data_IF_348661775066
#
_entry.id   IF_348661775066
#
_cell.length_a   1.000
_cell.length_b   1.000
_cell.length_c   1.000
_cell.angle_alpha   90.00
_cell.angle_beta   90.00
_cell.angle_gamma   90.00
#
_symmetry.space_group_name_H-M   'P 1'
#
loop_
_entity.id
_entity.type
_entity.pdbx_description
1 polymer ?
#
# COMPACT_ATOMS: atom_id res chain seq x y z
N UNK A 1 -16.44 5.03 21.39
CA UNK A 1 -16.25 4.99 20.04
C UNK A 1 -14.91 6.13 19.19
N UNK A 2 -13.99 5.73 18.56
CA UNK A 2 -12.92 6.42 17.86
C UNK A 2 -13.38 6.75 16.94
N UNK A 3 -13.44 8.34 16.82
CA UNK A 3 -13.87 8.72 15.46
C UNK A 3 -13.20 9.52 14.60
N UNK A 4 -11.60 9.62 14.88
CA UNK A 4 -10.33 9.80 14.07
C UNK A 4 -10.44 10.22 13.03
N UNK A 5 -10.65 9.38 11.84
CA UNK A 5 -10.68 8.31 10.93
C UNK A 5 -11.93 8.34 10.13
N UNK A 6 -13.04 8.66 10.82
CA UNK A 6 -14.92 8.77 10.44
C UNK A 6 -14.96 10.09 9.29
N UNK A 7 -14.11 11.03 9.24
CA UNK A 7 -14.61 11.94 8.01
C UNK A 7 -13.75 11.88 7.05
N UNK A 8 -12.57 11.10 7.19
CA UNK A 8 -11.69 11.11 5.98
C UNK A 8 -11.51 9.41 5.22
N UNK A 9 -11.72 8.44 5.38
CA UNK A 9 -11.24 7.45 5.08
C UNK A 9 -12.89 6.71 4.00
N UNK A 10 -12.40 6.64 2.84
CA UNK A 10 -13.36 6.29 2.22
C UNK A 10 -13.66 4.72 1.60
N UNK A 11 -12.26 3.83 1.55
CA UNK A 11 -12.05 2.64 1.31
C UNK A 11 -10.97 2.20 1.62
N UNK A 12 -10.96 0.22 1.63
CA UNK A 12 -9.71 0.17 1.46
C UNK A 12 -9.04 0.03 -0.02
N UNK A 13 -7.87 0.77 0.24
CA UNK A 13 -7.44 1.19 -1.37
C UNK A 13 -6.62 -0.07 -1.63
N UNK A 14 -5.68 -0.62 -1.07
CA UNK A 14 -5.35 -2.25 -1.57
C UNK A 14 -4.91 -2.88 -0.21
N UNK A 15 -4.26 -4.11 -1.33
CA UNK A 15 -3.75 -5.08 0.13
C UNK A 15 -2.46 -5.44 -0.59
N UNK A 16 -1.32 -4.74 0.01
CA UNK A 16 0.47 -5.22 -0.30
C UNK A 16 1.00 -6.64 -0.17
N UNK A 17 1.05 -7.43 -0.95
CA UNK A 17 2.28 -8.60 -0.84
C UNK A 17 3.65 -8.50 -1.48
N UNK A 18 4.32 -8.84 -0.46
CA UNK A 18 5.70 -9.03 -0.73
C UNK A 18 5.83 -9.95 -1.74
N UNK A 19 6.47 -10.42 -2.82
CA UNK A 19 6.65 -11.20 -3.27
C UNK A 19 8.14 -11.41 -4.05
N UNK A 20 9.08 -12.41 -4.01
CA UNK A 20 10.63 -12.67 -4.51
C UNK A 20 10.65 -12.74 -5.87
N UNK A 21 9.45 -13.19 -6.83
CA UNK A 21 9.04 -12.63 -8.45
C UNK A 21 8.57 -11.68 -8.65
N UNK A 22 7.91 -10.36 -9.28
CA UNK A 22 7.06 -9.95 -9.50
C UNK A 22 6.39 -10.22 -10.82
N UNK A 23 6.92 -10.41 -11.96
CA UNK A 23 6.43 -11.40 -12.78
C UNK A 23 5.55 -12.58 -13.19
N UNK A 24 6.20 -13.65 -12.16
CA UNK A 24 5.62 -15.32 -11.65
C UNK A 24 4.81 -14.87 -10.77
N UNK A 25 4.48 -13.63 -9.89
CA UNK A 25 3.42 -13.73 -9.24
C UNK A 25 2.09 -12.80 -9.65
N UNK A 26 2.51 -11.76 -10.83
CA UNK A 26 1.38 -11.80 -11.87
C UNK A 26 0.67 -12.73 -12.32
N UNK A 27 1.89 -13.47 -12.75
CA UNK A 27 1.11 -14.33 -14.00
C UNK A 27 0.50 -15.65 -12.96
N UNK A 28 0.82 -15.70 -11.82
CA UNK A 28 -0.17 -16.61 -11.15
C UNK A 28 -1.85 -15.87 -10.45
N UNK A 29 -1.64 -14.50 -10.49
CA UNK A 29 -2.95 -14.23 -10.42
C UNK A 29 -3.86 -14.03 -11.27
N UNK A 30 -2.97 -13.86 -12.65
CA UNK A 30 -4.17 -13.74 -13.98
C UNK A 30 -4.56 -15.20 -14.46
N UNK A 31 -3.52 -16.04 -14.26
CA UNK A 31 -4.12 -17.54 -14.57
C UNK A 31 -5.22 -18.36 -13.60
N UNK A 32 -5.15 -18.18 -12.16
CA UNK A 32 -5.64 -18.82 -11.25
C UNK A 32 -6.70 -17.91 -11.00
N UNK A 33 -6.85 -17.05 -10.64
CA UNK A 33 -7.77 -16.13 -10.06
C UNK A 33 -8.40 -15.03 -11.12
N UNK A 34 -8.02 -14.77 -12.35
CA UNK A 34 -8.30 -13.76 -13.41
C UNK A 34 -8.18 -12.20 -12.71
N UNK A 35 -7.34 -11.98 -12.29
CA UNK A 35 -6.80 -10.50 -11.93
C UNK A 35 -5.98 -10.10 -13.01
N UNK A 36 -6.65 -8.89 -13.47
CA UNK A 36 -5.75 -7.92 -14.67
C UNK A 36 -4.77 -6.85 -14.23
N UNK A 37 -3.49 -6.88 -15.00
CA UNK A 37 -2.54 -5.72 -14.58
C UNK A 37 -3.42 -4.30 -14.34
N UNK A 38 -3.67 -3.79 -13.48
CA UNK A 38 -3.93 -1.90 -13.89
C UNK A 38 -2.95 -0.93 -13.87
N UNK A 39 -2.06 -1.05 -13.46
CA UNK A 39 -0.56 -0.12 -13.07
C UNK A 39 0.45 -1.55 -13.18
N UNK A 40 1.90 -0.40 -13.61
CA UNK A 40 2.95 -1.22 -12.95
C UNK A 40 3.89 -0.12 -12.99
N UNK A 41 4.79 -0.28 -12.18
CA UNK A 41 5.96 0.84 -12.03
C UNK A 41 6.67 0.42 -11.24
N UNK A 42 8.38 1.25 -11.27
CA UNK A 42 9.22 0.84 -11.01
C UNK A 42 9.61 2.18 -10.20
N UNK A 43 10.01 1.76 -8.64
CA UNK A 43 10.44 2.77 -7.78
C UNK A 43 11.99 2.60 -7.24
N UNK A 44 13.28 3.13 -8.22
CA UNK A 44 14.47 3.15 -7.70
C UNK A 44 15.23 3.66 -6.51
N UNK A 45 14.22 4.83 -5.94
CA UNK A 45 14.65 5.43 -5.04
C UNK A 45 14.10 4.53 -3.45
N UNK A 46 13.33 3.93 -3.79
CA UNK A 46 12.52 2.85 -2.65
C UNK A 46 13.05 1.13 -2.93
N UNK A 47 13.41 1.04 -3.70
CA UNK A 47 14.15 -0.08 -4.48
C UNK A 47 12.82 -1.56 -4.50
N UNK A 48 11.65 -0.92 -4.95
CA UNK A 48 10.48 -1.72 -5.33
C UNK A 48 10.17 -1.55 -6.96
N UNK A 49 9.94 -2.89 -7.58
CA UNK A 49 8.88 -2.84 -8.80
C UNK A 49 7.48 -3.24 -8.20
N UNK A 50 6.43 -2.63 -8.65
CA UNK A 50 5.10 -3.17 -8.24
C UNK A 50 3.86 -3.21 -9.38
N UNK A 51 3.14 -4.12 -9.13
CA UNK A 51 1.97 -4.27 -9.79
C UNK A 51 0.52 -4.10 -9.45
N UNK A 52 -0.41 -3.23 -9.45
CA UNK A 52 -1.52 -2.86 -9.08
C UNK A 52 -2.47 -4.24 -9.88
N UNK A 53 -3.22 -4.86 -9.31
CA UNK A 53 -4.18 -5.92 -9.79
C UNK A 53 -5.41 -5.95 -9.24
N UNK A 54 -6.43 -6.03 -10.41
CA UNK A 54 -7.93 -5.58 -9.86
C UNK A 54 -8.15 -7.25 -10.43
N UNK A 55 -10.05 -6.74 -10.14
CA UNK A 55 -11.14 -7.59 -11.09
C UNK A 55 -11.18 -7.18 -12.54
N UNK A 56 -11.10 -7.94 -13.23
CA UNK A 56 -11.58 -7.91 -14.57
C UNK A 56 -13.16 -6.73 -14.73
N UNK A 57 -12.65 -5.65 -15.90
CA UNK A 57 -13.76 -4.79 -15.95
C UNK A 57 -14.07 -3.70 -14.75
N UNK A 58 -13.18 -3.67 -13.98
CA UNK A 58 -12.99 -2.70 -12.66
C UNK A 58 -12.29 -1.22 -13.38
N UNK A 59 -12.86 -0.11 -12.76
CA UNK A 59 -12.09 1.20 -13.36
C UNK A 59 -12.01 2.10 -12.54
N UNK A 60 -10.51 2.76 -12.32
CA UNK A 60 -9.67 3.46 -11.70
C UNK A 60 -9.60 3.53 -10.35
N UNK A 61 -10.81 2.89 -9.34
CA UNK A 61 -10.36 3.40 -7.91
C UNK A 61 -11.13 2.38 -6.97
N UNK A 62 -11.54 0.96 -8.17
CA UNK A 62 -11.30 0.35 -6.78
C UNK A 62 -10.83 -0.62 -5.82
N UNK A 63 -10.62 -1.62 -5.36
CA UNK A 63 -9.87 -1.85 -4.01
C UNK A 63 -8.66 -2.69 -5.24
N UNK A 64 -7.47 -2.81 -4.93
CA UNK A 64 -6.03 -3.62 -5.29
C UNK A 64 -5.37 -4.19 -5.10
N UNK A 65 -5.02 -5.54 -5.35
CA UNK A 65 -4.04 -6.19 -5.11
C UNK A 65 -2.88 -5.67 -5.30
N UNK A 66 -1.50 -4.66 -4.52
CA UNK A 66 -0.41 -4.82 -4.77
C UNK A 66 0.78 -5.59 -4.32
N UNK A 67 1.22 -5.61 -5.77
CA UNK A 67 2.54 -7.10 -5.68
C UNK A 67 3.34 -6.21 -5.53
N UNK A 68 4.56 -6.89 -4.52
CA UNK A 68 5.75 -5.39 -4.66
C UNK A 68 7.41 -6.71 -4.61
N UNK A 69 8.02 -6.57 -5.12
CA UNK A 69 8.93 -6.80 -5.55
C UNK A 69 10.35 -5.98 -4.97
N UNK A 70 11.27 -6.42 -4.63
CA UNK A 70 12.57 -5.92 -4.40
C UNK A 70 13.31 -5.80 -5.63
N UNK A 71 14.26 -4.70 -5.57
CA UNK A 71 14.62 -4.60 -7.13
C UNK A 71 16.38 -4.73 -6.49
N UNK A 72 16.63 -4.83 -4.87
CA UNK A 72 17.61 -5.34 -4.09
C UNK A 72 17.35 -5.87 -2.75
N UNK A 73 18.09 -6.10 -2.31
CA UNK A 73 17.93 -7.25 -0.80
C UNK A 73 17.85 -6.12 0.80
N UNK A 74 18.39 -4.73 0.47
CA UNK A 74 18.50 -3.51 1.17
C UNK A 74 17.44 -2.45 1.68
N UNK A 75 16.27 -3.05 0.69
CA UNK A 75 14.86 -2.26 0.35
C UNK A 75 13.96 -2.95 1.67
N UNK A 76 13.06 -2.22 1.77
CA UNK A 76 12.22 -2.27 2.66
C UNK A 76 11.36 -3.51 2.50
N UNK A 77 11.02 -3.97 1.06
CA UNK A 77 10.58 -5.33 0.76
C UNK A 77 11.85 -6.41 0.55
N UNK A 78 12.83 -6.17 0.11
CA UNK A 78 14.04 -7.15 0.45
C UNK A 78 14.17 -7.42 2.14
N UNK A 79 14.04 -6.76 2.44
CA UNK A 79 14.51 -7.06 4.44
C UNK A 79 12.88 -7.85 5.12
N UNK A 80 11.37 -7.19 4.41
CA UNK A 80 10.65 -8.01 4.85
C UNK A 80 10.60 -9.40 4.21
N UNK A 81 11.25 -9.71 2.96
CA UNK A 81 11.41 -11.13 2.80
C UNK A 81 11.89 -12.11 3.29
N UNK A 82 13.35 -11.32 3.66
CA UNK A 82 14.47 -12.22 4.88
C UNK A 82 13.54 -12.18 5.88
N UNK A 83 12.85 -11.71 6.29
CA UNK A 83 12.68 -11.93 7.67
C UNK A 83 11.56 -12.67 7.58
N UNK A 84 10.18 -12.74 6.85
CA UNK A 84 9.22 -13.17 7.41
C UNK A 84 8.82 -14.15 6.00
N UNK A 85 9.51 -14.15 4.81
CA UNK A 85 9.03 -14.66 3.02
C UNK A 85 8.10 -13.70 2.26
N UNK A 86 7.38 -14.13 1.56
CA UNK A 86 6.69 -14.06 1.13
C UNK A 86 4.95 -14.03 1.40
N UNK A 87 4.46 -12.59 1.30
CA UNK A 87 2.86 -13.01 2.25
C UNK A 87 2.70 -11.06 2.45
N UNK A 88 1.68 -11.06 2.95
CA UNK A 88 1.02 -9.75 3.17
C UNK A 88 1.76 -8.89 4.02
N UNK A 89 1.92 -7.89 3.56
CA UNK A 89 2.81 -6.81 3.98
C UNK A 89 2.47 -5.46 4.27
N UNK A 90 1.35 -4.78 3.67
CA UNK A 90 0.73 -4.23 4.22
C UNK A 90 -0.84 -3.85 3.97
N UNK A 91 -1.87 -3.21 4.71
CA UNK A 91 -2.99 -3.00 4.69
C UNK A 91 -2.94 -1.42 4.20
N UNK A 92 -3.94 -0.95 3.00
CA UNK A 92 -4.17 0.43 2.75
C UNK A 92 -5.14 1.11 2.67
N UNK A 93 -5.39 1.73 3.67
CA UNK A 93 -6.65 2.95 3.93
C UNK A 93 -6.50 3.54 2.72
N UNK A 94 -7.68 3.93 1.90
CA UNK A 94 -8.07 5.58 1.19
C UNK A 94 -8.59 6.73 2.07
N UNK A 95 -7.71 7.59 2.20
CA UNK A 95 -8.25 8.68 2.70
C UNK A 95 -7.98 9.97 1.88
N UNK A 96 -9.29 10.80 1.74
CA UNK A 96 -9.32 12.44 1.23
C UNK A 96 -8.33 13.15 1.73
N UNK A 97 -7.68 13.56 2.40
CA UNK A 97 -6.81 14.02 3.27
C UNK A 97 -5.48 13.03 3.98
N UNK A 98 -4.05 12.99 4.02
CA UNK A 98 -3.31 12.27 4.59
C UNK A 98 -2.99 12.60 5.73
N UNK A 99 -2.69 14.39 5.53
CA UNK A 99 -2.44 15.11 6.65
C UNK A 99 -3.03 15.12 7.92
N UNK A 100 -4.13 15.60 7.39
CA UNK A 100 -5.26 15.39 8.35
C UNK A 100 -5.93 14.48 8.92
N UNK A 101 -5.88 13.15 8.25
CA UNK A 101 -5.85 11.44 8.96
C UNK A 101 -4.63 11.32 9.58
N UNK A 102 -3.60 11.78 9.44
CA UNK A 102 -2.18 11.61 10.31
C UNK A 102 -1.97 12.01 12.06
N UNK A 103 -2.58 13.46 11.42
CA UNK A 103 -2.60 14.50 12.93
C UNK A 103 -3.91 13.94 13.89
N UNK A 104 -4.76 13.41 13.07
CA UNK A 104 -6.00 12.75 14.23
C UNK A 104 -5.28 11.50 14.81
N UNK A 105 -4.63 10.57 14.10
CA UNK A 105 -4.06 9.58 14.78
C UNK A 105 -3.30 9.83 15.70
N UNK A 106 -2.37 10.46 15.56
CA UNK A 106 -1.04 11.25 16.22
C UNK A 106 -2.00 11.95 17.46
N UNK A 107 -2.69 12.32 17.57
CA UNK A 107 -3.57 13.12 18.67
C UNK A 107 -3.92 11.71 19.63
N UNK A 108 -4.22 10.61 18.99
CA UNK A 108 -4.76 9.69 19.46
C UNK A 108 -3.48 8.62 20.36
N UNK A 109 -2.53 9.09 20.04
CA UNK A 109 -0.91 8.03 20.76
C UNK A 109 -0.11 7.45 19.66
N UNK A 110 -0.96 7.29 18.37
CA UNK A 110 -0.32 6.21 17.21
C UNK A 110 1.01 6.56 16.94
N UNK A 111 1.81 5.65 16.77
CA UNK A 111 3.03 5.94 16.10
C UNK A 111 2.90 6.16 13.83
N UNK A 112 3.05 7.25 13.69
CA UNK A 112 3.31 7.49 12.31
C UNK A 112 4.54 7.48 11.88
N UNK A 113 4.74 6.51 10.72
CA UNK A 113 6.62 6.22 10.55
C UNK A 113 7.25 7.54 9.51
N UNK A 114 5.98 8.16 8.96
CA UNK A 114 6.48 9.41 8.41
C UNK A 114 6.46 10.69 8.91
N UNK A 115 7.10 11.68 9.52
CA UNK A 115 6.81 13.11 10.21
C UNK A 115 5.50 13.74 8.67
N UNK A 116 5.81 13.65 7.70
CA UNK A 116 5.43 14.60 6.47
C UNK A 116 4.60 13.26 5.52
N UNK A 117 3.40 13.43 5.01
CA UNK A 117 3.64 12.37 4.11
C UNK A 117 4.45 12.15 2.72
N UNK A 118 4.94 11.30 2.34
CA UNK A 118 5.65 10.86 1.04
C UNK A 118 4.82 10.69 0.04
N UNK A 119 5.89 10.86 -1.02
CA UNK A 119 5.22 9.94 -2.38
C UNK A 119 5.32 8.54 -2.64
N UNK A 120 4.02 7.90 -2.81
CA UNK A 120 3.82 6.88 -3.25
C UNK A 120 3.35 5.96 -4.80
N UNK A 121 2.67 5.41 -4.94
CA UNK A 121 2.28 4.33 -6.00
C UNK A 121 1.29 5.63 -7.09
N UNK A 122 1.69 5.89 -8.00
CA UNK A 122 0.78 6.95 -9.02
C UNK A 122 0.66 8.13 -8.16
N UNK A 123 1.98 8.70 -7.91
CA UNK A 123 2.13 9.67 -7.10
C UNK A 123 0.84 10.40 -6.55
N UNK A 124 0.27 9.28 -5.47
CA UNK A 124 -0.41 9.63 -4.35
C UNK A 124 0.57 9.66 -3.41
N UNK A 125 0.07 10.37 -2.26
CA UNK A 125 0.70 10.93 -0.82
C UNK A 125 0.40 9.89 -0.36
N UNK A 126 1.09 9.46 0.99
CA UNK A 126 1.13 8.10 1.71
C UNK A 126 1.90 8.08 2.88
N UNK A 127 1.63 7.94 4.19
CA UNK A 127 1.83 7.42 5.64
C UNK A 127 1.41 6.48 6.11
N UNK A 128 2.21 6.12 7.47
CA UNK A 128 1.79 4.50 7.86
C UNK A 128 1.83 4.70 9.03
N UNK A 129 0.54 3.81 9.68
CA UNK A 129 0.73 3.48 11.51
C UNK A 129 1.83 2.39 11.38
N UNK A 130 2.19 2.61 12.47
CA UNK A 130 3.32 1.53 13.03
C UNK A 130 2.62 0.39 13.99
N UNK A 131 3.17 -0.93 13.13
CA UNK A 131 2.22 -2.27 13.45
C UNK A 131 2.19 -2.40 14.75
N UNK A 132 3.20 -2.04 15.47
CA UNK A 132 2.99 -2.29 17.33
C UNK A 132 1.59 -1.66 17.90
N UNK A 133 1.54 -0.39 17.45
CA UNK A 133 0.10 0.41 17.31
C UNK A 133 -1.01 -0.36 16.76
N UNK A 134 -1.01 -1.07 15.55
CA UNK A 134 -2.10 -1.18 14.87
C UNK A 134 -2.39 -3.05 14.89
N UNK A 135 -2.11 -3.60 15.65
CA UNK A 135 -2.47 -5.09 16.14
C UNK A 135 -1.44 -6.02 15.22
N UNK A 136 -0.31 -5.44 15.14
CA UNK A 136 0.60 -6.30 14.15
C UNK A 136 1.14 -6.13 12.51
N UNK A 137 -0.17 -4.93 11.78
CA UNK A 137 -0.38 -5.05 10.90
C UNK A 137 0.16 -3.72 10.55
N UNK A 138 0.98 -3.85 9.53
CA UNK A 138 1.34 -2.25 8.38
C UNK A 138 0.02 -1.47 8.31
N UNK A 139 -0.31 -0.71 8.60
CA UNK A 139 -1.61 0.04 7.73
C UNK A 139 -0.44 1.41 7.38
N UNK A 140 -1.20 1.28 5.95
CA UNK A 140 -1.40 2.40 4.94
C UNK A 140 -2.45 3.38 5.08
N UNK A 141 -2.13 4.88 5.19
CA UNK A 141 -2.91 5.88 4.64
C UNK A 141 -2.84 6.21 3.33
N UNK A 142 -3.60 6.18 2.40
CA UNK A 142 -3.16 6.69 0.88
C UNK A 142 -3.84 7.85 0.65
N UNK A 143 -3.58 9.24 0.12
CA UNK A 143 -4.63 10.20 -0.36
C UNK A 143 -4.33 10.16 -2.09
N UNK A 144 -5.10 9.00 -2.98
CA UNK A 144 -4.55 9.68 -4.36
C UNK A 144 -4.72 10.73 -5.06
N UNK A 145 -4.17 10.83 -5.92
CA UNK A 145 -3.51 12.08 -6.35
C UNK A 145 -4.85 12.56 -7.25
N UNK A 146 -5.39 13.93 -7.25
CA UNK A 146 -6.07 14.62 -7.91
C UNK A 146 -6.58 13.93 -9.29
N UNK A 147 -5.51 13.76 -10.37
CA UNK A 147 -5.54 12.95 -11.47
C UNK A 147 -5.32 11.61 -11.93
N UNK A 148 -5.00 10.88 -10.48
CA UNK A 148 -4.50 9.70 -10.86
C UNK A 148 -5.49 8.49 -10.82
N UNK A 149 -6.30 8.71 -11.78
CA UNK A 149 -7.03 7.40 -12.25
C UNK A 149 -6.86 6.82 -13.86
#
# INVERSE_FOLDING_TARGET
MNQALKPFVTAIDHVGIAVPDLDAAIAFHAEHFGLEVAHEEINEEQGVREAMLRAPGTAGTETAIQLLAPLREDSAIGKFLAKSGPGLQQLAYRVSDVDAAAEALRAQGLRLLYAEAKRGTSNSRVNFVHPKDAGGVLVELVEPAKDGH
#
